data_IF_478354492505
#
_entry.id   IF_478354492505
#
_cell.length_a   1.000
_cell.length_b   1.000
_cell.length_c   1.000
_cell.angle_alpha   90.00
_cell.angle_beta   90.00
_cell.angle_gamma   90.00
#
_symmetry.space_group_name_H-M   'P 1'
#
loop_
_entity.id
_entity.type
_entity.pdbx_description
1 polymer ?
#
# COMPACT_ATOMS: atom_id res chain seq x y z
N UNK A 1 -4.13 17.29 -7.01
CA UNK A 1 -3.82 16.02 -7.04
C UNK A 1 -3.68 14.59 -8.05
N UNK A 2 -5.31 14.40 -7.73
CA UNK A 2 -5.04 13.50 -9.46
C UNK A 2 -4.71 13.79 -10.35
N UNK A 3 -5.30 14.67 -10.94
CA UNK A 3 -5.10 15.38 -12.43
C UNK A 3 -3.43 15.34 -12.02
N UNK A 4 -2.80 15.20 -11.63
CA UNK A 4 -1.31 15.16 -11.35
C UNK A 4 -0.27 14.03 -12.08
N UNK A 5 -1.13 13.04 -10.80
CA UNK A 5 -1.27 11.31 -11.13
C UNK A 5 -0.97 11.44 -12.99
N UNK A 6 -2.43 11.57 -13.40
CA UNK A 6 -3.31 11.38 -14.91
C UNK A 6 -2.28 11.75 -15.60
N UNK A 7 -1.31 13.13 -15.18
CA UNK A 7 -0.68 13.57 -16.39
C UNK A 7 0.73 12.76 -16.92
N UNK A 8 1.49 12.05 -15.76
CA UNK A 8 2.43 11.24 -15.53
C UNK A 8 2.34 9.86 -16.16
N UNK A 9 4.05 9.93 -17.09
CA UNK A 9 3.57 8.98 -17.85
C UNK A 9 3.13 6.69 -17.41
N UNK A 10 1.96 7.01 -17.66
CA UNK A 10 1.86 5.31 -17.54
C UNK A 10 2.64 4.14 -18.06
N UNK A 11 2.95 3.09 -16.67
CA UNK A 11 3.28 1.78 -17.00
C UNK A 11 2.27 0.92 -16.78
N UNK A 12 2.86 -0.07 -16.70
CA UNK A 12 1.80 -1.49 -16.28
C UNK A 12 2.39 -1.57 -15.05
N UNK A 13 1.22 -1.77 -14.48
CA UNK A 13 0.85 -2.32 -12.69
C UNK A 13 0.11 -3.19 -12.67
N UNK A 14 1.04 -3.84 -11.57
CA UNK A 14 0.94 -5.46 -10.90
C UNK A 14 -0.64 -5.24 -10.21
N UNK A 15 -0.12 -4.09 -8.91
CA UNK A 15 -1.33 -3.72 -8.38
C UNK A 15 -0.83 -4.96 -7.02
N UNK A 16 -0.58 -5.96 -7.10
CA UNK A 16 -0.67 -7.05 -6.01
C UNK A 16 1.19 -7.49 -6.33
N UNK A 17 1.83 -6.43 -6.04
CA UNK A 17 3.21 -6.90 -6.34
C UNK A 17 3.76 -6.48 -4.90
N UNK A 18 3.70 -7.51 -4.41
CA UNK A 18 4.24 -7.70 -2.46
C UNK A 18 4.65 -9.06 -2.72
N UNK A 19 5.24 -9.58 -1.29
CA UNK A 19 6.36 -10.32 -0.74
C UNK A 19 5.66 -11.70 -1.53
N UNK A 20 4.59 -11.76 -0.77
CA UNK A 20 3.81 -13.33 -0.95
C UNK A 20 3.33 -13.65 -1.92
N UNK A 21 3.48 -12.51 -3.39
CA UNK A 21 3.71 -12.92 -5.09
C UNK A 21 4.70 -12.98 -5.29
N UNK A 22 6.06 -13.14 -4.82
CA UNK A 22 7.52 -13.19 -5.37
C UNK A 22 7.61 -14.28 -5.52
N UNK A 23 8.59 -14.91 -6.57
CA UNK A 23 8.76 -16.37 -5.97
C UNK A 23 10.29 -15.97 -6.46
N UNK A 24 11.25 -16.59 -5.30
CA UNK A 24 12.90 -16.39 -5.52
C UNK A 24 13.20 -17.47 -6.75
N UNK A 25 14.18 -17.56 -7.62
CA UNK A 25 14.56 -18.77 -8.64
C UNK A 25 15.49 -18.70 -8.97
N UNK A 26 16.54 -18.61 -7.73
CA UNK A 26 17.89 -18.66 -8.13
C UNK A 26 18.94 -19.10 -9.06
N UNK A 27 18.57 -19.93 -9.62
CA UNK A 27 18.79 -20.38 -11.19
C UNK A 27 18.73 -19.55 -12.17
N UNK A 28 18.49 -18.46 -12.32
CA UNK A 28 17.89 -17.76 -13.49
C UNK A 28 19.19 -15.95 -12.67
N UNK A 29 18.91 -15.32 -14.17
CA UNK A 29 19.72 -14.26 -13.87
C UNK A 29 19.35 -12.95 -13.65
N UNK A 30 19.81 -11.81 -12.76
CA UNK A 30 19.06 -10.57 -12.63
C UNK A 30 17.62 -10.54 -12.25
N UNK A 31 16.89 -9.34 -12.80
CA UNK A 31 15.37 -9.65 -12.64
C UNK A 31 14.33 -10.84 -12.79
N UNK A 32 15.00 -11.56 -13.63
CA UNK A 32 14.33 -13.08 -14.49
C UNK A 32 14.66 -13.98 -12.91
N UNK A 33 15.40 -13.85 -11.82
CA UNK A 33 14.99 -14.30 -10.33
C UNK A 33 13.88 -13.95 -9.86
N UNK A 34 13.48 -12.82 -9.66
CA UNK A 34 11.67 -12.81 -9.31
C UNK A 34 10.62 -13.17 -9.98
N UNK A 35 10.28 -14.25 -9.75
CA UNK A 35 8.92 -14.81 -10.62
C UNK A 35 7.85 -14.14 -10.25
N UNK A 36 6.83 -13.98 -10.76
CA UNK A 36 5.74 -13.09 -10.59
C UNK A 36 4.52 -14.30 -10.44
N UNK A 37 3.74 -13.85 -9.52
CA UNK A 37 2.68 -14.63 -9.48
C UNK A 37 1.16 -13.30 -9.50
N UNK A 38 -0.07 -13.69 -10.04
CA UNK A 38 -1.12 -12.97 -9.64
C UNK A 38 -1.09 -11.70 -10.48
N UNK A 39 -0.46 -12.00 -11.29
CA UNK A 39 -0.38 -10.63 -12.38
C UNK A 39 -1.39 -10.48 -13.69
N UNK A 40 -2.69 -11.26 -13.36
CA UNK A 40 -3.44 -11.20 -14.64
C UNK A 40 -4.58 -9.79 -14.18
N UNK A 41 -4.45 -9.00 -13.25
CA UNK A 41 -5.56 -7.99 -12.65
C UNK A 41 -4.45 -6.89 -13.00
N UNK A 42 -3.64 -6.74 -14.13
CA UNK A 42 -2.38 -5.63 -14.15
C UNK A 42 -2.81 -4.71 -15.02
N UNK A 43 -3.35 -2.99 -15.00
CA UNK A 43 -3.34 -1.90 -15.77
C UNK A 43 -2.46 -0.63 -15.89
N UNK A 44 -2.75 -0.22 -16.34
CA UNK A 44 -1.87 1.48 -16.77
C UNK A 44 -1.56 2.13 -15.65
N UNK A 45 -1.03 2.46 -15.00
CA UNK A 45 -1.16 3.64 -13.73
C UNK A 45 0.57 4.01 -13.72
N UNK A 46 0.44 4.73 -12.47
CA UNK A 46 1.68 5.56 -12.39
C UNK A 46 2.85 4.60 -12.07
N UNK A 47 4.40 4.80 -12.15
CA UNK A 47 5.26 3.68 -11.89
C UNK A 47 5.33 3.81 -10.55
N UNK A 48 5.09 4.90 -9.72
CA UNK A 48 5.39 4.06 -8.28
C UNK A 48 4.68 3.14 -7.02
N UNK A 49 3.28 2.88 -8.10
CA UNK A 49 2.13 2.13 -7.72
C UNK A 49 2.73 0.72 -7.05
N UNK A 50 3.13 0.15 -7.93
CA UNK A 50 3.92 -1.40 -7.33
C UNK A 50 5.45 -1.18 -6.63
N UNK A 51 6.06 -0.26 -6.57
CA UNK A 51 6.62 0.35 -5.75
C UNK A 51 6.43 0.56 -4.11
N UNK A 52 5.13 1.51 -4.06
CA UNK A 52 4.68 1.62 -2.81
C UNK A 52 4.29 0.07 -2.32
N UNK A 53 3.59 -0.53 -3.23
CA UNK A 53 3.39 -1.96 -2.90
C UNK A 53 4.00 -2.99 -2.13
N UNK A 54 5.31 -3.11 -2.97
CA UNK A 54 6.23 -4.18 -1.94
C UNK A 54 6.79 -3.35 -0.71
N UNK A 55 6.87 -1.69 -0.91
CA UNK A 55 8.08 -1.09 -0.16
C UNK A 55 7.25 -0.91 1.11
N UNK A 56 5.60 -0.86 1.31
CA UNK A 56 4.85 -0.28 2.31
C UNK A 56 4.05 -1.65 2.51
N UNK A 57 4.67 -2.81 2.18
CA UNK A 57 3.90 -4.25 2.32
C UNK A 57 2.87 -4.52 3.65
N UNK A 58 1.64 -4.57 4.09
CA UNK A 58 1.42 -5.13 5.44
C UNK A 58 1.48 -5.80 6.19
N UNK A 59 1.97 -6.79 5.93
CA UNK A 59 2.27 -8.22 5.63
C UNK A 59 3.85 -8.42 6.41
N UNK A 60 4.71 -7.36 6.03
CA UNK A 60 6.02 -7.94 6.10
C UNK A 60 6.82 -6.14 7.05
N UNK A 61 7.70 -6.75 7.82
CA UNK A 61 8.03 -5.19 8.42
C UNK A 61 9.08 -4.73 7.33
N UNK A 62 8.94 -3.88 6.28
CA UNK A 62 9.84 -3.43 5.60
C UNK A 62 10.70 -2.24 6.16
N UNK A 63 12.01 -2.64 6.53
CA UNK A 63 12.73 -1.24 7.15
C UNK A 63 11.88 -0.16 6.80
N UNK A 64 12.33 1.07 7.06
CA UNK A 64 12.31 2.21 6.31
C UNK A 64 13.58 2.63 5.71
N UNK A 65 14.93 2.27 6.11
CA UNK A 65 16.09 2.25 5.40
C UNK A 65 16.17 1.77 4.40
N UNK A 66 15.38 0.65 3.85
CA UNK A 66 15.02 -0.38 3.10
C UNK A 66 14.12 0.21 1.53
N UNK A 67 13.08 1.10 2.60
CA UNK A 67 12.54 1.81 1.59
C UNK A 67 12.89 2.76 1.19
N UNK A 68 13.94 4.04 1.95
CA UNK A 68 14.22 4.93 1.32
C UNK A 68 15.48 4.81 0.40
N UNK A 69 15.73 3.72 0.80
CA UNK A 69 17.45 3.40 -0.26
C UNK A 69 16.62 2.27 -1.63
N UNK A 70 15.85 1.66 -2.23
CA UNK A 70 14.97 1.35 -2.84
C UNK A 70 14.23 2.83 -3.63
N UNK A 71 13.48 3.45 -2.98
CA UNK A 71 13.31 4.75 -3.68
C UNK A 71 14.57 5.39 -4.52
N UNK A 72 15.56 5.68 -3.69
CA UNK A 72 16.64 6.70 -4.27
C UNK A 72 17.30 5.38 -5.41
N UNK A 73 17.73 4.49 -5.44
CA UNK A 73 18.10 3.22 -5.97
C UNK A 73 16.59 3.27 -8.10
N UNK A 74 15.62 3.43 -7.44
CA UNK A 74 14.70 3.55 -8.27
C UNK A 74 14.29 4.77 -9.17
N UNK A 75 15.30 5.79 -8.59
CA UNK A 75 15.16 7.04 -9.34
C UNK A 75 16.35 7.64 -10.11
N UNK A 76 17.10 6.93 -9.06
CA UNK A 76 19.07 6.87 -10.04
C UNK A 76 18.49 5.74 -11.68
N UNK A 77 17.97 4.68 -11.50
CA UNK A 77 18.04 4.08 -12.52
C UNK A 77 17.02 4.94 -13.49
N UNK A 78 16.16 5.06 -13.27
CA UNK A 78 14.93 5.98 -14.20
C UNK A 78 14.88 7.30 -14.41
N UNK A 79 15.70 7.85 -13.93
CA UNK A 79 15.78 9.12 -14.39
C UNK A 79 14.83 10.56 -14.17
N UNK A 80 13.52 9.55 -13.39
CA UNK A 80 12.62 10.96 -13.24
C UNK A 80 12.77 11.58 -11.60
N UNK A 81 11.97 12.61 -12.67
CA UNK A 81 12.32 13.81 -10.92
C UNK A 81 11.59 13.11 -9.72
N UNK A 82 12.81 13.33 -8.57
CA UNK A 82 12.44 12.88 -7.26
C UNK A 82 11.88 13.73 -6.90
N UNK A 83 10.83 15.20 -6.59
CA UNK A 83 9.97 15.76 -5.95
C UNK A 83 8.69 15.12 -6.47
N UNK A 84 8.77 15.37 -7.67
CA UNK A 84 7.20 14.89 -8.14
C UNK A 84 7.50 12.89 -8.09
N UNK A 85 7.98 12.46 -7.69
CA UNK A 85 8.11 10.87 -7.56
C UNK A 85 7.62 10.57 -6.57
N UNK A 86 8.50 11.19 -5.28
CA UNK A 86 7.73 11.39 -3.61
C UNK A 86 6.82 11.93 -3.73
N UNK A 87 6.16 12.83 -4.43
CA UNK A 87 4.70 13.27 -4.29
C UNK A 87 3.65 12.22 -4.55
N UNK A 88 4.32 11.78 -5.89
CA UNK A 88 3.51 10.65 -6.01
C UNK A 88 3.60 9.47 -5.39
N UNK A 89 4.31 9.06 -4.77
CA UNK A 89 4.64 7.76 -3.97
C UNK A 89 3.75 8.12 -2.66
N UNK A 90 3.76 9.68 -1.96
CA UNK A 90 3.04 9.72 -0.85
C UNK A 90 2.04 9.44 -0.94
N UNK A 91 1.19 10.43 -2.09
CA UNK A 91 0.22 10.27 -2.17
C UNK A 91 -0.75 8.37 -2.72
N UNK A 92 -0.17 7.70 -3.65
CA UNK A 92 -0.35 6.54 -3.91
C UNK A 92 -0.16 5.89 -2.59
N UNK A 93 0.28 5.84 -1.96
CA UNK A 93 0.79 5.21 -0.16
C UNK A 93 -0.35 5.68 0.35
N UNK A 94 -0.82 6.97 0.35
CA UNK A 94 -2.19 7.01 1.36
C UNK A 94 -3.56 6.64 0.63
N UNK A 95 -3.26 6.59 -0.47
CA UNK A 95 -4.83 6.01 -0.93
C UNK A 95 -4.77 4.40 -1.14
N UNK A 96 -3.86 3.72 -1.07
CA UNK A 96 -3.67 2.31 -1.09
C UNK A 96 -3.68 1.70 0.32
N UNK A 97 -3.39 2.66 1.07
CA UNK A 97 -3.40 2.30 2.68
C UNK A 97 -4.84 2.64 3.17
N UNK A 98 -5.51 3.48 2.86
CA UNK A 98 -6.87 3.43 2.85
C UNK A 98 -7.69 2.37 2.70
N UNK A 99 -7.55 1.97 1.18
CA UNK A 99 -8.20 1.52 0.69
C UNK A 99 -7.70 -0.60 1.79
N UNK A 100 -6.76 -0.16 2.02
CA UNK A 100 -6.63 -1.88 2.92
C UNK A 100 -7.18 -1.62 4.19
N UNK A 101 -6.99 -0.40 4.95
CA UNK A 101 -8.02 -0.95 6.11
C UNK A 101 -9.24 -0.83 6.18
N UNK A 102 -9.84 -0.49 4.67
CA UNK A 102 -11.02 -0.84 4.62
C UNK A 102 -11.14 -2.77 4.16
N UNK A 103 -10.41 -2.99 3.16
CA UNK A 103 -10.31 -4.40 2.92
C UNK A 103 -10.01 -5.18 4.41
N UNK A 104 -9.47 -4.97 4.74
CA UNK A 104 -9.23 -5.84 6.23
C UNK A 104 -10.03 -5.72 7.32
N UNK A 105 -10.71 -4.04 7.23
CA UNK A 105 -11.99 -4.29 8.17
C UNK A 105 -12.99 -5.21 7.51
N UNK A 106 -13.97 -5.29 5.97
CA UNK A 106 -14.49 -6.34 5.57
C UNK A 106 -14.10 -7.32 5.82
N UNK A 107 -12.94 -8.07 5.58
CA UNK A 107 -12.26 -9.43 6.16
C UNK A 107 -12.63 -10.22 7.20
N UNK A 108 -12.55 -9.05 7.88
CA UNK A 108 -12.97 -9.39 9.41
C UNK A 108 -14.38 -9.36 9.47
N UNK A 109 -15.18 -8.44 9.57
CA UNK A 109 -16.58 -8.05 9.51
C UNK A 109 -17.76 -8.73 8.53
N UNK A 110 -16.66 -9.16 7.16
CA UNK A 110 -17.90 -9.98 6.29
C UNK A 110 -17.32 -11.63 6.07
N UNK A 111 -15.62 -11.65 6.27
CA UNK A 111 -15.13 -13.36 5.89
C UNK A 111 -14.75 -13.79 6.85
N UNK A 112 -14.98 -13.58 8.46
CA UNK A 112 -14.54 -14.04 9.37
C UNK A 112 -13.29 -14.14 9.85
N UNK A 113 -12.58 -13.06 9.13
CA UNK A 113 -11.28 -13.53 9.12
C UNK A 113 -10.19 -12.49 10.21
N UNK A 114 -10.48 -12.50 11.34
CA UNK A 114 -9.89 -11.79 12.40
C UNK A 114 -8.15 -11.47 12.31
N UNK A 115 -7.60 -12.27 12.03
CA UNK A 115 -5.81 -11.93 11.77
C UNK A 115 -5.85 -10.35 10.57
N UNK A 116 -6.54 -10.45 9.45
CA UNK A 116 -6.15 -9.28 9.16
C UNK A 116 -6.42 -8.34 10.20
N UNK A 117 -7.05 -8.02 10.71
CA UNK A 117 -7.45 -6.69 12.04
C UNK A 117 -5.73 -6.57 12.64
N UNK A 118 -4.95 -7.82 12.94
CA UNK A 118 -3.64 -7.83 13.54
C UNK A 118 -2.83 -6.82 12.71
N UNK A 119 -3.27 -6.76 11.40
CA UNK A 119 -1.90 -6.04 10.42
C UNK A 119 -2.45 -4.50 10.13
N UNK A 120 -3.66 -4.21 10.73
CA UNK A 120 -4.24 -2.94 10.80
C UNK A 120 -3.56 -1.75 11.64
N UNK A 121 -2.41 -1.87 12.20
CA UNK A 121 -1.10 -0.90 13.22
C UNK A 121 -0.24 -0.78 12.14
N UNK A 122 0.12 -1.75 11.34
CA UNK A 122 1.13 -1.45 10.24
C UNK A 122 0.93 -0.48 9.32
N UNK A 123 -0.89 -0.61 8.28
CA UNK A 123 -0.50 -0.25 7.76
C UNK A 123 -1.51 1.36 7.99
N UNK A 124 -2.02 1.91 9.30
CA UNK A 124 -2.01 3.03 9.90
C UNK A 124 -0.81 4.16 10.15
N UNK A 125 0.71 2.98 10.69
CA UNK A 125 1.31 3.53 10.42
C UNK A 125 2.19 4.20 9.13
N UNK A 126 1.91 3.49 7.82
CA UNK A 126 2.29 3.95 6.75
C UNK A 126 1.10 4.64 6.13
N UNK A 127 0.09 4.89 6.73
CA UNK A 127 -0.98 6.07 5.81
C UNK A 127 -0.36 7.32 6.80
N UNK A 128 -0.12 7.13 8.14
CA UNK A 128 0.37 8.15 9.16
C UNK A 128 1.34 9.14 8.42
N UNK A 129 2.42 8.19 8.03
CA UNK A 129 3.83 8.45 7.64
C UNK A 129 3.30 9.25 6.02
N UNK A 130 3.25 8.68 5.10
CA UNK A 130 2.49 9.35 4.07
C UNK A 130 1.97 10.77 4.24
N UNK A 131 0.54 10.50 4.82
CA UNK A 131 0.19 12.00 5.06
C UNK A 131 0.86 13.31 5.93
N UNK A 132 1.69 13.00 6.57
CA UNK A 132 2.96 13.88 7.05
C UNK A 132 3.50 14.53 5.28
N UNK A 133 3.54 14.14 4.24
CA UNK A 133 4.02 14.91 3.38
C UNK A 133 3.12 16.35 3.13
N UNK A 134 4.13 17.22 2.57
CA UNK A 134 3.08 19.14 2.67
C UNK A 134 2.37 18.58 1.59
N UNK A 135 2.28 18.24 0.44
CA UNK A 135 1.24 18.04 -0.94
C UNK A 135 0.20 17.36 -0.36
N UNK A 136 0.11 16.59 0.86
CA UNK A 136 -1.33 15.76 1.38
C UNK A 136 -1.79 16.40 2.29
N UNK A 137 -1.12 17.78 2.79
CA UNK A 137 -2.17 18.21 3.87
C UNK A 137 -3.76 18.45 3.66
N UNK A 138 -4.33 18.87 2.93
CA UNK A 138 -5.56 19.23 2.34
C UNK A 138 -6.33 17.56 2.54
N UNK A 139 -5.82 16.81 2.18
CA UNK A 139 -6.21 14.94 2.30
C UNK A 139 -6.26 14.88 3.91
N UNK A 140 -4.91 14.91 4.68
CA UNK A 140 -4.89 14.79 6.05
C UNK A 140 -5.79 15.27 6.91
N UNK A 141 -6.17 16.63 6.57
CA UNK A 141 -7.11 17.60 7.43
C UNK A 141 -8.34 16.78 6.87
N UNK A 142 -8.37 16.25 5.47
CA UNK A 142 -10.11 16.04 5.72
C UNK A 142 -10.34 14.56 6.19
N UNK A 143 -9.35 13.46 6.19
CA UNK A 143 -9.45 12.75 7.18
C UNK A 143 -9.27 12.46 8.61
N UNK A 144 -9.00 13.88 8.91
CA UNK A 144 -8.75 13.41 10.51
C UNK A 144 -9.99 13.62 11.05
N UNK A 145 -10.07 12.84 12.19
CA UNK A 145 -11.57 12.73 12.78
C UNK A 145 -12.44 11.62 12.63
N UNK A 146 -12.11 11.44 10.98
CA UNK A 146 -13.25 10.44 10.33
C UNK A 146 -12.57 8.86 10.54
N UNK A 147 -11.51 9.12 10.64
CA UNK A 147 -10.65 7.50 10.81
C UNK A 147 -10.32 6.90 11.86
N UNK A 148 -11.14 6.11 12.54
CA UNK A 148 -11.02 5.63 14.10
C UNK A 148 -9.54 5.42 13.64
N UNK A 149 -8.64 5.60 15.19
CA UNK A 149 -7.63 5.12 15.16
C UNK A 149 -7.53 3.74 16.02
N UNK A 150 -6.24 2.65 15.71
CA UNK A 150 -6.16 1.33 15.86
C UNK A 150 -5.77 1.30 17.32
N UNK A 151 -6.39 1.62 17.73
CA UNK A 151 -6.23 1.55 19.94
C UNK A 151 -6.49 0.14 19.87
N UNK A 152 -5.50 -0.59 20.87
CA UNK A 152 -6.01 -2.38 21.03
C UNK A 152 -7.84 -2.60 21.49
N UNK A 153 -8.00 -1.59 22.18
CA UNK A 153 -10.09 -1.51 22.13
C UNK A 153 -10.38 -1.47 20.91
N UNK A 154 -10.41 -1.06 20.43
CA UNK A 154 -10.65 -0.34 18.58
C UNK A 154 -10.71 -1.94 18.38
N UNK A 155 -9.74 -2.28 18.56
CA UNK A 155 -9.05 -3.48 17.39
C UNK A 155 -9.81 -4.61 17.81
N UNK A 156 -10.14 -5.06 19.32
CA UNK A 156 -10.22 -6.46 20.21
C UNK A 156 -11.70 -6.34 19.65
N UNK A 157 -12.32 -4.70 19.69
CA UNK A 157 -14.16 -4.26 19.52
C UNK A 157 -14.57 -5.29 18.41
N UNK A 158 -13.41 -4.58 16.67
CA UNK A 158 -13.58 -5.00 15.45
C UNK A 158 -13.07 -6.14 15.36
N UNK A 159 -12.54 -7.54 16.20
CA UNK A 159 -12.36 -8.53 16.23
C UNK A 159 -13.64 -8.97 16.43
N UNK A 160 -14.17 -8.72 17.50
CA UNK A 160 -15.52 -9.38 18.35
C UNK A 160 -16.52 -9.34 17.31
N UNK A 161 -16.48 -8.49 16.34
CA UNK A 161 -17.61 -8.12 14.90
C UNK A 161 -17.49 -8.97 14.10
N UNK A 162 -16.27 -9.74 14.40
CA UNK A 162 -16.00 -10.48 12.48
C UNK A 162 -17.13 -11.38 12.51
N UNK A 163 -17.66 -11.69 11.25
CA UNK A 163 -18.56 -12.68 10.69
C UNK A 163 -19.76 -12.25 10.80
N UNK A 164 -20.14 -10.77 11.39
CA UNK A 164 -21.74 -10.37 11.85
C UNK A 164 -22.12 -9.31 10.64
N UNK A 165 -21.33 -9.45 9.79
CA UNK A 165 -22.28 -8.76 8.21
C UNK A 165 -22.16 -9.54 7.16
N UNK A 166 -23.27 -10.12 6.61
CA UNK A 166 -23.84 -10.87 6.20
C UNK A 166 -22.63 -10.19 4.22
N UNK A 167 -22.73 -10.94 3.43
CA UNK A 167 -22.39 -11.21 2.17
C UNK A 167 -24.03 -10.59 1.34
N UNK A 168 -24.22 -9.55 0.71
CA UNK A 168 -25.15 -9.43 -0.06
C UNK A 168 -25.07 -10.45 -1.45
N UNK A 169 -26.85 -11.02 -1.22
CA UNK A 169 -27.61 -12.24 -1.41
C UNK A 169 -27.08 -11.81 -3.34
#
# INVERSE_FOLDING_TARGET
LATTLDAAPKVVILRDYHAENLLWLPQRSDAARVGLLDFQDALLGHPAYDLVSILQDARRDVPRAVEAQMIDYYLAKTGQDDVAFRRAYALLGAQRNLRILGIFARLCLRDGKPQYVDLIPRVWQHLQHNLRHPALSAVADSIAGVLPHPTPDFLEHLKSQCATIPTPL
#
